data_IF_393111918822
#
_entry.id   IF_393111918822
#
_cell.length_a   1.000
_cell.length_b   1.000
_cell.length_c   1.000
_cell.angle_alpha   90.00
_cell.angle_beta   90.00
_cell.angle_gamma   90.00
#
_symmetry.space_group_name_H-M   'P 1'
#
loop_
_entity.id
_entity.type
_entity.pdbx_description
1 polymer ?
#
# COMPACT_ATOMS: atom_id res chain seq x y z
N UNK A 1 9.71 -18.58 9.51
CA UNK A 1 8.63 -17.71 8.89
C UNK A 1 9.21 -18.33 7.31
N UNK A 2 7.67 -18.68 6.90
CA UNK A 2 7.63 -19.21 5.17
C UNK A 2 8.22 -18.21 4.13
N UNK A 3 8.39 -18.85 2.82
CA UNK A 3 9.04 -18.54 1.94
C UNK A 3 7.72 -16.88 1.02
N UNK A 4 6.35 -17.63 1.43
CA UNK A 4 5.88 -16.62 1.09
C UNK A 4 5.37 -15.82 2.30
N UNK A 5 5.50 -15.67 3.75
CA UNK A 5 5.51 -14.38 4.30
C UNK A 5 6.77 -13.93 4.30
N UNK A 6 7.62 -14.04 3.78
CA UNK A 6 9.30 -13.37 3.43
C UNK A 6 8.82 -12.59 1.90
N UNK A 7 7.95 -13.32 1.36
CA UNK A 7 7.51 -12.13 0.10
C UNK A 7 6.68 -11.12 0.33
N UNK A 8 5.91 -11.59 1.22
CA UNK A 8 4.53 -10.21 1.65
C UNK A 8 5.85 -8.93 2.12
N UNK A 9 6.61 -9.54 3.89
CA UNK A 9 7.07 -8.88 4.17
C UNK A 9 8.14 -7.83 2.62
N UNK A 10 8.82 -8.26 1.68
CA UNK A 10 9.74 -7.87 0.85
C UNK A 10 8.79 -6.45 0.26
N UNK A 11 7.43 -7.07 -0.09
CA UNK A 11 6.80 -6.37 -1.18
C UNK A 11 6.19 -5.42 0.10
N UNK A 12 6.21 -5.16 1.02
CA UNK A 12 5.71 -4.21 2.14
C UNK A 12 6.83 -3.15 2.05
N UNK A 13 8.10 -3.75 2.44
CA UNK A 13 9.26 -3.00 2.40
C UNK A 13 9.40 -2.34 1.13
N UNK A 14 9.20 -3.09 0.33
CA UNK A 14 9.65 -2.06 -1.36
C UNK A 14 8.27 -0.92 -1.44
N UNK A 15 7.36 -1.32 -1.69
CA UNK A 15 6.49 -0.08 -1.28
C UNK A 15 6.82 1.19 -0.20
N UNK A 16 7.10 0.87 0.97
CA UNK A 16 7.20 2.17 2.23
C UNK A 16 8.51 2.42 1.46
N UNK A 17 9.54 1.64 0.99
CA UNK A 17 10.39 2.53 0.77
C UNK A 17 10.45 3.70 -1.11
N UNK A 18 9.63 3.16 -1.33
CA UNK A 18 8.97 3.74 -2.50
C UNK A 18 8.47 5.26 -1.91
N UNK A 19 7.18 4.97 -1.37
CA UNK A 19 6.99 6.09 -0.98
C UNK A 19 7.73 6.95 -0.07
N UNK A 20 8.44 6.82 0.36
CA UNK A 20 9.72 7.47 1.19
C UNK A 20 10.31 8.67 0.24
N UNK A 21 10.67 7.79 -0.70
CA UNK A 21 11.78 8.42 -2.03
C UNK A 21 10.85 9.24 -2.88
N UNK A 22 9.56 8.96 -3.25
CA UNK A 22 8.90 9.61 -4.11
C UNK A 22 8.18 10.42 -2.96
N UNK A 23 8.72 11.91 -3.57
CA UNK A 23 8.57 13.17 -2.50
C UNK A 23 7.28 14.20 -3.78
N UNK A 24 6.40 13.67 -4.65
CA UNK A 24 5.68 14.13 -5.11
C UNK A 24 4.15 14.91 -4.43
N UNK A 25 3.91 16.10 -4.82
CA UNK A 25 2.73 17.10 -4.12
C UNK A 25 1.27 15.90 -4.83
N UNK A 26 1.23 15.38 -5.78
CA UNK A 26 0.26 14.52 -6.15
C UNK A 26 0.04 13.00 -6.95
N UNK A 27 -0.82 12.15 -6.43
CA UNK A 27 -0.40 10.89 -7.22
C UNK A 27 -1.31 10.22 -7.69
N UNK A 28 -1.63 9.74 -9.03
CA UNK A 28 -2.61 9.03 -9.61
C UNK A 28 -2.88 7.58 -8.89
N UNK A 29 -4.62 7.47 -8.52
CA UNK A 29 -5.27 6.45 -7.78
C UNK A 29 -6.15 5.74 -8.52
N UNK A 30 -5.78 4.97 -9.19
CA UNK A 30 -6.90 4.11 -10.20
C UNK A 30 -8.08 3.02 -8.79
N UNK A 31 -9.27 3.08 -9.29
CA UNK A 31 -10.15 2.27 -8.46
C UNK A 31 -10.66 1.73 -9.75
N UNK A 32 -11.04 0.11 -9.44
CA UNK A 32 -12.19 0.08 -10.19
C UNK A 32 -13.76 -0.74 -9.20
N UNK A 33 -14.60 0.09 -9.58
CA UNK A 33 -15.76 -0.36 -9.05
C UNK A 33 -16.72 -0.54 -9.51
N UNK A 34 -17.42 -1.66 -9.55
CA UNK A 34 -18.70 -2.35 -10.63
C UNK A 34 -17.96 -2.40 -12.62
N UNK A 35 -16.74 -2.86 -11.93
CA UNK A 35 -16.04 -2.78 -13.81
C UNK A 35 -16.12 -1.58 -14.57
N UNK A 36 -15.73 -0.36 -13.89
CA UNK A 36 -15.52 0.58 -14.05
C UNK A 36 -14.14 1.38 -13.40
N UNK A 37 -13.02 1.81 -14.42
CA UNK A 37 -12.05 2.11 -13.62
C UNK A 37 -12.26 3.64 -13.29
N UNK A 38 -11.91 4.14 -12.42
CA UNK A 38 -11.62 5.67 -12.09
C UNK A 38 -10.13 6.13 -11.85
N UNK A 39 -9.72 7.04 -12.62
CA UNK A 39 -8.49 7.54 -11.55
C UNK A 39 -8.41 8.79 -10.81
N UNK A 40 -8.16 9.06 -10.11
CA UNK A 40 -8.06 10.37 -9.37
C UNK A 40 -6.86 10.78 -8.98
N UNK A 41 -6.82 12.04 -8.58
CA UNK A 41 -5.48 12.67 -8.40
C UNK A 41 -5.93 12.67 -6.34
N UNK A 42 -4.80 12.16 -5.49
CA UNK A 42 -4.76 12.30 -4.41
C UNK A 42 -3.45 13.64 -4.13
N UNK A 43 -3.64 14.11 -2.70
CA UNK A 43 -2.62 14.74 -2.35
C UNK A 43 -1.27 13.73 -1.87
N UNK A 44 -0.52 14.06 -1.47
CA UNK A 44 0.69 12.87 -0.48
C UNK A 44 0.50 12.80 0.20
N UNK A 45 -0.53 13.55 1.40
CA UNK A 45 -1.04 12.60 2.68
C UNK A 45 -1.59 11.47 2.80
N UNK A 46 -2.81 12.04 1.74
CA UNK A 46 -3.58 10.91 1.00
C UNK A 46 -2.91 9.55 0.83
N UNK A 47 -2.29 9.56 0.24
CA UNK A 47 -1.26 8.34 -0.95
C UNK A 47 -0.58 7.99 0.27
N UNK A 48 0.00 8.85 1.01
CA UNK A 48 0.73 7.84 2.18
C UNK A 48 0.20 7.01 3.54
N UNK A 49 -1.27 8.07 3.71
CA UNK A 49 -2.43 6.86 4.48
C UNK A 49 -2.37 5.58 3.82
N UNK A 50 -3.26 5.91 2.53
CA UNK A 50 -3.66 4.89 1.87
C UNK A 50 -2.08 3.52 1.74
N UNK A 51 -0.96 3.88 1.48
CA UNK A 51 0.06 2.81 1.88
C UNK A 51 -0.19 2.70 3.30
N UNK A 52 -0.08 2.94 3.62
CA UNK A 52 0.40 2.51 5.72
C UNK A 52 -1.05 1.80 6.26
N UNK A 53 -2.24 1.96 5.51
CA UNK A 53 -3.50 1.13 5.28
C UNK A 53 -3.28 -0.30 4.34
N UNK A 54 -2.38 -0.15 3.52
CA UNK A 54 -2.80 -1.41 2.54
C UNK A 54 -0.99 -1.78 3.45
N UNK A 55 -0.31 -1.78 3.84
CA UNK A 55 0.66 -2.39 4.98
C UNK A 55 0.19 -2.75 5.92
N UNK A 56 -0.68 -2.04 6.91
CA UNK A 56 -1.36 -2.99 8.04
C UNK A 56 -2.07 -4.04 7.83
N UNK A 57 -2.91 -4.23 6.36
CA UNK A 57 -3.55 -4.69 6.11
C UNK A 57 -2.52 -5.96 5.49
N UNK A 58 -2.04 -5.89 5.15
CA UNK A 58 -1.49 -7.34 4.31
C UNK A 58 -0.35 -7.76 5.42
N UNK A 59 0.13 -6.72 6.48
CA UNK A 59 0.46 -7.67 7.69
C UNK A 59 -0.44 -8.66 8.53
N UNK A 60 -1.92 -8.10 8.61
CA UNK A 60 -3.05 -8.53 9.52
C UNK A 60 -3.46 -9.90 8.55
N UNK A 61 -3.21 -9.98 6.97
CA UNK A 61 -4.07 -11.01 6.72
C UNK A 61 -3.12 -12.05 6.57
N UNK A 62 -2.34 -11.54 6.15
CA UNK A 62 -0.65 -12.55 6.08
C UNK A 62 0.25 -13.08 7.83
N UNK A 63 0.06 -12.38 8.63
CA UNK A 63 0.92 -12.51 10.19
C UNK A 63 -0.47 -12.25 11.03
N UNK A 64 -0.09 -13.34 12.17
CA UNK A 64 -0.88 -13.51 13.57
C UNK A 64 -0.24 -12.47 14.07
N UNK A 65 -0.46 -10.92 13.95
CA UNK A 65 -0.47 -10.06 14.49
C UNK A 65 -1.52 -9.69 15.73
N UNK A 66 -1.28 -9.60 16.67
CA UNK A 66 -2.36 -9.46 17.83
C UNK A 66 -3.04 -7.97 17.76
N UNK A 67 -4.01 -7.17 17.90
CA UNK A 67 -4.22 -5.90 18.30
C UNK A 67 -3.66 -5.58 19.45
#
# INVERSE_FOLDING_TARGET
>A
MNQQKLEILTLISYQLRKSVNDQYESYEHTVTENGKETTYQVNREQHLEEVMKWATQQLKNNFEIGE
#
